data_IF_931530317249
#
_entry.id   IF_931530317249
#
_cell.length_a   1.000
_cell.length_b   1.000
_cell.length_c   1.000
_cell.angle_alpha   90.00
_cell.angle_beta   90.00
_cell.angle_gamma   90.00
#
_symmetry.space_group_name_H-M   'P 1'
#
loop_
_entity.id
_entity.type
_entity.pdbx_description
1 polymer ?
#
# COMPACT_ATOMS: atom_id res chain seq x y z
N UNK A 1 -6.80 -9.45 14.08
CA UNK A 1 -6.28 -9.89 13.33
C UNK A 1 -6.28 -9.85 11.81
N UNK A 2 -5.56 -9.55 11.16
CA UNK A 2 -5.57 -9.58 9.82
C UNK A 2 -5.77 -10.50 9.20
N UNK A 3 -6.80 -10.33 8.40
CA UNK A 3 -7.20 -12.00 7.19
C UNK A 3 -7.16 -11.44 5.84
N UNK A 4 -6.32 -12.00 5.03
CA UNK A 4 -5.77 -11.41 3.75
C UNK A 4 -6.14 -12.69 2.85
N UNK A 5 -6.93 -12.68 1.39
CA UNK A 5 -7.62 -13.33 0.49
C UNK A 5 -7.63 -13.02 -0.70
N UNK A 6 -7.08 -13.88 -1.96
CA UNK A 6 -6.95 -13.73 -3.08
C UNK A 6 -8.25 -14.00 -3.39
N UNK A 7 -8.37 -12.57 -4.26
CA UNK A 7 -9.48 -12.49 -4.80
C UNK A 7 -9.34 -11.92 -6.30
N UNK A 8 -10.71 -12.19 -7.54
CA UNK A 8 -10.58 -11.97 -8.61
C UNK A 8 -10.77 -10.37 -8.86
N UNK A 9 -10.00 -9.95 -10.48
CA UNK A 9 -10.28 -8.46 -10.13
C UNK A 9 -11.55 -7.79 -9.79
N UNK A 10 -11.72 -6.81 -9.25
CA UNK A 10 -13.55 -6.56 -8.47
C UNK A 10 -14.15 -5.78 -10.08
N UNK A 11 -15.41 -5.78 -10.26
CA UNK A 11 -15.89 -5.26 -11.70
C UNK A 11 -15.64 -4.15 -11.58
N UNK A 12 -15.45 -3.05 -10.08
CA UNK A 12 -15.65 -1.42 -10.24
C UNK A 12 -13.81 -0.71 -10.79
N UNK A 13 -13.05 -1.97 -10.80
CA UNK A 13 -11.66 -1.83 -10.91
C UNK A 13 -11.47 -2.07 -12.51
N UNK A 14 -12.08 -0.53 -13.23
CA UNK A 14 -11.89 -1.11 -15.04
C UNK A 14 -11.09 -1.36 -15.71
N UNK A 15 -9.55 -0.87 -15.59
CA UNK A 15 -8.07 -1.03 -15.75
C UNK A 15 -7.73 -1.01 -14.89
N UNK A 16 -6.22 -1.55 -14.25
CA UNK A 16 -5.20 -1.35 -13.13
C UNK A 16 -4.43 -0.81 -14.22
N UNK A 17 -4.25 0.80 -14.47
CA UNK A 17 -3.61 1.67 -14.73
C UNK A 17 -2.18 2.03 -13.62
N UNK A 18 -0.98 1.96 -13.52
CA UNK A 18 0.33 2.39 -12.57
C UNK A 18 0.08 3.65 -12.93
N UNK A 19 0.19 4.94 -12.10
CA UNK A 19 0.52 6.48 -12.45
C UNK A 19 1.61 6.75 -13.53
N UNK A 20 1.37 7.14 -14.57
CA UNK A 20 2.52 7.61 -15.30
C UNK A 20 3.34 8.55 -15.22
N UNK A 21 2.74 9.77 -14.37
CA UNK A 21 3.30 10.58 -13.78
C UNK A 21 4.42 10.58 -12.32
N UNK A 22 4.63 8.91 -12.22
CA UNK A 22 5.48 9.02 -11.40
C UNK A 22 6.74 8.22 -11.74
N UNK A 23 6.91 7.73 -13.00
CA UNK A 23 8.21 7.41 -13.67
C UNK A 23 8.14 6.18 -13.31
N UNK A 24 7.13 5.12 -13.12
CA UNK A 24 7.06 3.69 -12.82
C UNK A 24 6.93 3.27 -14.04
N UNK A 25 7.68 1.55 -14.06
CA UNK A 25 6.87 0.52 -15.06
C UNK A 25 6.51 -0.75 -14.75
N UNK A 26 5.19 -0.95 -14.91
CA UNK A 26 4.63 -2.57 -14.47
C UNK A 26 5.24 -3.51 -15.58
N UNK A 27 5.65 -4.31 -14.58
CA UNK A 27 6.27 -5.72 -15.84
C UNK A 27 5.57 -6.67 -14.94
N UNK A 28 3.90 -6.62 -15.03
CA UNK A 28 3.27 -8.10 -14.75
C UNK A 28 1.63 -7.07 -14.16
N UNK A 29 1.01 -8.58 -14.20
CA UNK A 29 -0.71 -8.37 -14.26
C UNK A 29 -0.40 -8.23 -12.51
N UNK A 30 -1.46 -7.49 -12.38
CA UNK A 30 -2.47 -7.06 -11.07
C UNK A 30 -2.26 -7.96 -10.10
N UNK A 31 -2.15 -8.15 -8.98
CA UNK A 31 -3.06 -9.40 -8.35
C UNK A 31 -3.54 -8.59 -7.24
N UNK A 32 -4.96 -9.21 -6.80
CA UNK A 32 -5.99 -8.00 -6.09
C UNK A 32 -5.94 -9.29 -5.16
N UNK A 33 -6.18 -8.88 -3.43
CA UNK A 33 -6.72 -9.30 -2.26
C UNK A 33 -7.28 -8.48 -1.38
N UNK A 34 -8.11 -9.40 -1.26
CA UNK A 34 -9.55 -8.69 0.08
C UNK A 34 -8.63 -8.66 1.65
N UNK A 35 -8.12 -7.77 2.09
CA UNK A 35 -7.42 -7.54 3.46
C UNK A 35 -8.60 -7.31 4.12
N UNK A 36 -8.84 -7.82 5.24
CA UNK A 36 -9.86 -7.44 6.49
C UNK A 36 -8.64 -7.01 7.35
N UNK A 37 -8.90 -5.71 7.99
CA UNK A 37 -7.85 -5.14 9.43
C UNK A 37 -9.05 -4.72 10.48
N UNK A 38 -8.64 -4.44 11.51
CA UNK A 38 -8.81 -3.84 12.80
C UNK A 38 -8.49 -2.54 12.88
N UNK A 39 -9.63 -1.28 12.70
CA UNK A 39 -8.74 0.07 12.52
C UNK A 39 -9.74 0.39 13.78
N UNK A 40 -8.37 1.17 15.08
CA UNK A 40 -8.38 1.22 16.21
C UNK A 40 -9.24 3.18 16.02
N UNK A 41 -8.57 3.69 15.37
CA UNK A 41 -8.63 5.22 15.25
C UNK A 41 -9.59 6.12 14.15
N UNK A 42 -10.80 5.49 13.69
CA UNK A 42 -11.24 6.65 13.41
C UNK A 42 -12.00 7.61 13.84
N UNK A 43 -12.37 8.92 13.61
CA UNK A 43 -13.29 9.77 14.33
C UNK A 43 -14.51 9.40 14.61
N UNK A 44 -14.85 9.92 15.46
CA UNK A 44 -16.12 9.54 16.66
C UNK A 44 -17.27 8.70 15.89
N UNK A 45 -17.16 7.86 16.46
CA UNK A 45 -18.59 6.43 16.64
C UNK A 45 -17.93 5.11 15.11
N UNK A 46 -17.05 5.49 14.51
CA UNK A 46 -16.99 4.47 13.75
C UNK A 46 -15.64 3.77 14.00
N UNK A 47 -15.69 3.45 15.49
CA UNK A 47 -14.53 2.68 16.82
C UNK A 47 -14.79 1.02 16.47
N UNK A 48 -13.57 0.86 16.65
CA UNK A 48 -13.62 -0.67 16.33
C UNK A 48 -13.86 -1.94 15.24
N UNK A 49 -14.05 -0.76 14.03
CA UNK A 49 -14.60 -1.63 13.23
C UNK A 49 -13.73 -2.49 12.47
N UNK A 50 -13.91 -3.82 12.00
CA UNK A 50 -13.51 -4.45 11.02
C UNK A 50 -13.56 -3.96 9.38
N UNK A 51 -12.35 -3.29 8.89
CA UNK A 51 -12.56 -2.40 7.70
C UNK A 51 -12.17 -3.69 6.68
N UNK A 52 -12.75 -3.78 5.72
CA UNK A 52 -12.25 -4.81 4.75
C UNK A 52 -12.01 -3.75 3.62
N UNK A 53 -10.88 -4.19 2.68
CA UNK A 53 -10.16 -3.31 1.84
C UNK A 53 -10.22 -4.52 0.52
N UNK A 54 -9.85 -3.72 -0.46
CA UNK A 54 -8.99 -4.19 -1.33
C UNK A 54 -8.13 -3.70 -1.58
N UNK A 55 -6.97 -4.39 -2.12
CA UNK A 55 -5.70 -3.94 -2.13
C UNK A 55 -5.00 -4.68 -3.50
N UNK A 56 -5.07 -3.76 -4.68
CA UNK A 56 -4.02 -3.96 -6.17
C UNK A 56 -2.92 -4.12 -6.23
N UNK A 57 -1.90 -5.07 -6.51
CA UNK A 57 -0.71 -5.65 -6.14
C UNK A 57 -0.02 -5.22 -7.78
N UNK A 58 0.89 -4.50 -8.06
CA UNK A 58 1.24 -4.73 -9.08
C UNK A 58 3.04 -4.36 -9.46
N UNK A 59 3.51 -5.65 -9.81
CA UNK A 59 5.32 -5.57 -9.87
C UNK A 59 5.59 -4.57 -11.09
N UNK A 60 6.67 -3.55 -10.10
CA UNK A 60 7.48 -2.70 -11.33
C UNK A 60 8.68 -3.34 -11.40
N UNK A 61 9.61 -2.18 -12.62
CA UNK A 61 10.91 -2.98 -12.61
C UNK A 61 11.16 -2.85 -11.57
N UNK A 62 11.43 -2.14 -10.67
CA UNK A 62 12.32 -1.83 -9.53
C UNK A 62 11.36 -1.16 -8.00
N UNK A 63 10.50 -2.46 -8.29
CA UNK A 63 9.68 -2.06 -6.50
C UNK A 63 8.31 -2.90 -6.84
N UNK A 64 7.22 -2.04 -6.24
CA UNK A 64 5.87 -2.58 -6.30
C UNK A 64 5.29 -1.46 -6.12
N UNK A 65 3.98 -1.40 -7.00
CA UNK A 65 2.61 -0.34 -6.68
C UNK A 65 1.51 -1.20 -6.11
N UNK A 66 0.71 -0.40 -4.81
CA UNK A 66 -0.13 -1.20 -3.77
C UNK A 66 -0.86 -0.03 -4.47
N UNK A 67 -2.32 -0.49 -4.75
CA UNK A 67 -3.40 0.74 -4.82
C UNK A 67 -4.76 -0.36 -3.68
N UNK A 68 -4.75 0.17 -2.88
CA UNK A 68 -6.09 0.39 -1.58
C UNK A 68 -7.33 1.02 -1.83
N UNK A 69 -8.16 0.24 -1.77
CA UNK A 69 -9.71 0.38 -1.89
C UNK A 69 -10.52 0.06 -0.42
N UNK A 70 -10.49 1.06 0.27
CA UNK A 70 -11.01 1.17 1.41
C UNK A 70 -12.28 1.69 1.80
N UNK A 71 -13.43 1.44 2.75
CA UNK A 71 -14.94 2.16 2.56
C UNK A 71 -14.66 3.62 2.84
N UNK A 72 -15.95 4.17 2.57
CA UNK A 72 -15.76 5.61 2.82
C UNK A 72 -15.20 6.78 1.58
N UNK A 73 -14.96 5.19 0.48
CA UNK A 73 -14.08 6.25 -0.75
C UNK A 73 -12.72 6.51 -0.44
N UNK A 74 -12.37 6.09 0.63
CA UNK A 74 -10.93 5.70 0.92
C UNK A 74 -10.10 5.31 -0.49
N UNK A 75 -9.11 5.97 -1.57
CA UNK A 75 -8.70 5.44 -1.82
C UNK A 75 -6.88 5.79 -1.83
N UNK A 76 -5.59 4.50 -1.86
CA UNK A 76 -4.59 4.98 -1.07
C UNK A 76 -3.90 4.41 -2.30
N UNK A 77 -2.60 4.95 -3.20
CA UNK A 77 -1.84 4.73 -3.67
C UNK A 77 0.08 4.80 -3.60
N UNK A 78 0.40 3.72 -3.15
CA UNK A 78 1.72 3.60 -2.43
C UNK A 78 2.59 2.79 -3.79
N UNK A 79 3.78 3.79 -3.37
CA UNK A 79 4.69 3.12 -4.22
C UNK A 79 5.99 2.76 -3.54
N UNK A 80 6.56 1.61 -3.66
CA UNK A 80 8.00 1.49 -3.27
C UNK A 80 8.82 0.77 -4.25
N UNK A 81 9.84 1.50 -4.09
CA UNK A 81 10.77 1.25 -4.95
C UNK A 81 12.51 1.42 -4.11
N UNK A 82 13.37 0.76 -4.13
CA UNK A 82 14.39 0.27 -3.92
C UNK A 82 15.94 1.44 -5.12
N UNK A 83 16.10 1.99 -4.34
CA UNK A 83 17.12 3.32 -4.66
C UNK A 83 18.32 3.58 -4.55
N UNK A 84 19.47 3.54 -5.52
CA UNK A 84 20.73 3.38 -5.07
C UNK A 84 20.88 5.05 -4.12
N UNK A 85 21.77 4.81 -2.95
CA UNK A 85 22.17 5.82 -2.59
C UNK A 85 23.68 5.99 -2.49
N UNK A 86 23.97 7.50 -3.08
CA UNK A 86 25.70 7.37 -3.71
C UNK A 86 26.71 7.38 -2.20
N UNK A 87 26.65 6.33 -1.68
CA UNK A 87 27.76 5.82 -0.80
C UNK A 87 27.38 4.64 -1.08
N UNK A 88 27.07 4.12 -1.96
CA UNK A 88 27.30 2.80 -2.38
C UNK A 88 26.13 1.43 -1.82
N UNK A 89 25.18 1.97 -0.92
CA UNK A 89 24.19 1.06 -0.75
C UNK A 89 22.66 1.07 -1.31
N UNK A 90 21.85 1.34 -0.79
CA UNK A 90 20.37 1.29 -1.07
C UNK A 90 19.38 1.89 -0.16
N UNK A 91 18.17 3.17 -0.61
CA UNK A 91 17.33 2.65 0.04
C UNK A 91 15.94 2.17 -0.35
N UNK A 92 15.48 2.09 0.07
CA UNK A 92 13.88 1.50 0.81
C UNK A 92 12.91 3.17 0.52
N UNK A 93 11.98 3.55 -0.35
CA UNK A 93 11.49 4.38 -0.77
C UNK A 93 10.13 4.00 -0.97
N UNK A 94 9.14 4.70 0.04
CA UNK A 94 7.49 4.55 0.24
C UNK A 94 6.91 6.01 -0.57
N UNK A 95 6.53 6.42 -1.29
CA UNK A 95 5.70 7.46 -1.85
C UNK A 95 4.43 6.84 -1.85
N UNK A 96 3.39 8.08 -0.96
CA UNK A 96 2.18 7.43 -0.76
C UNK A 96 0.67 8.78 -1.44
N UNK A 97 0.18 8.71 -2.15
CA UNK A 97 -1.12 10.02 -2.18
C UNK A 97 -2.42 9.07 -1.97
N UNK A 98 -2.87 9.55 -1.14
CA UNK A 98 -3.92 9.66 -0.57
C UNK A 98 -5.08 10.23 -0.77
N UNK A 99 -6.35 9.31 -1.73
CA UNK A 99 -7.47 10.46 -2.01
C UNK A 99 -8.63 9.53 -0.86
N UNK A 100 -8.86 10.57 -0.09
CA UNK A 100 -10.09 10.68 0.66
C UNK A 100 -10.80 12.20 1.56
N UNK A 101 -11.51 11.73 2.22
CA UNK A 101 -12.69 12.99 2.63
C UNK A 101 -11.61 13.65 3.43
N UNK A 102 -11.94 15.26 3.45
CA UNK A 102 -10.97 16.04 4.60
C UNK A 102 -11.36 15.32 5.67
N UNK A 103 -12.34 14.87 6.32
CA UNK A 103 -12.42 14.61 7.40
C UNK A 103 -11.66 13.08 7.78
N UNK A 104 -11.21 12.70 6.67
CA UNK A 104 -10.29 11.20 6.96
C UNK A 104 -8.80 11.39 6.78
N UNK A 105 -8.21 12.03 5.72
CA UNK A 105 -7.59 12.68 5.36
C UNK A 105 -6.47 12.86 6.08
N UNK A 106 -6.43 13.42 7.11
CA UNK A 106 -5.90 13.79 8.86
C UNK A 106 -5.09 12.66 8.99
N UNK A 107 -6.59 11.76 9.45
CA UNK A 107 -6.30 10.59 10.04
C UNK A 107 -5.76 9.29 9.44
N UNK A 108 -5.73 9.33 7.70
CA UNK A 108 -5.11 8.26 7.33
C UNK A 108 -3.39 9.08 7.17
N UNK A 109 -2.81 10.04 6.99
CA UNK A 109 -2.13 10.76 6.88
C UNK A 109 -1.53 10.20 8.31
N UNK A 110 -1.70 10.77 9.14
CA UNK A 110 -1.30 10.55 10.72
C UNK A 110 -0.65 9.12 10.84
N UNK A 111 -1.73 8.35 10.21
CA UNK A 111 -1.29 6.43 10.56
C UNK A 111 -0.42 6.73 9.66
N UNK A 112 0.07 6.43 8.29
CA UNK A 112 1.10 6.43 7.33
C UNK A 112 2.53 7.23 8.16
N UNK A 113 2.77 8.41 8.35
CA UNK A 113 3.42 8.64 9.31
C UNK A 113 4.01 8.34 10.76
N UNK A 114 3.19 7.45 11.32
CA UNK A 114 3.60 7.08 12.35
C UNK A 114 4.10 5.91 12.44
N UNK A 115 3.37 5.23 11.45
CA UNK A 115 4.11 3.61 11.48
C UNK A 115 4.92 3.03 10.61
N UNK A 116 5.76 4.04 9.38
CA UNK A 116 6.40 3.99 8.37
C UNK A 116 7.69 3.17 8.95
N UNK A 117 8.30 3.43 10.28
CA UNK A 117 9.16 2.83 10.13
C UNK A 117 9.37 1.49 10.90
N UNK A 118 8.41 0.78 11.34
CA UNK A 118 7.72 -0.33 11.64
C UNK A 118 7.61 -0.93 10.52
N UNK A 119 6.72 -0.79 9.86
CA UNK A 119 6.32 -1.49 7.91
C UNK A 119 7.87 -1.71 7.26
N UNK A 120 7.86 -0.10 7.30
CA UNK A 120 9.90 -0.48 6.78
C UNK A 120 11.02 -1.19 6.81
N UNK A 121 10.83 -1.49 8.44
CA UNK A 121 11.52 -2.33 9.15
C UNK A 121 11.26 -3.73 8.80
N UNK A 122 9.97 -4.06 8.54
CA UNK A 122 9.32 -5.18 8.46
C UNK A 122 9.65 -5.51 6.99
N UNK A 123 9.99 -4.71 6.42
CA UNK A 123 9.54 -4.97 4.57
C UNK A 123 11.29 -5.63 4.36
N UNK A 124 12.55 -4.65 5.49
CA UNK A 124 13.78 -4.71 4.81
C UNK A 124 14.02 -5.96 5.70
N UNK A 125 13.85 -6.76 6.95
CA UNK A 125 14.29 -7.72 7.63
C UNK A 125 13.99 -9.45 6.56
N UNK A 126 12.38 -8.72 6.14
CA UNK A 126 12.20 -9.89 5.36
C UNK A 126 13.20 -10.06 3.71
N UNK A 127 13.50 -9.31 3.83
CA UNK A 127 14.39 -8.60 2.53
C UNK A 127 15.84 -9.39 2.36
N UNK A 128 16.37 -9.07 3.95
CA UNK A 128 17.84 -9.61 4.34
C UNK A 128 17.46 -11.62 4.57
N UNK A 129 15.76 -11.80 5.03
CA UNK A 129 15.87 -13.23 5.30
C UNK A 129 15.84 -14.11 3.92
N UNK A 130 15.34 -12.77 2.73
CA UNK A 130 14.94 -14.29 1.52
C UNK A 130 16.39 -14.79 1.36
N UNK A 131 16.64 -16.28 1.25
CA UNK A 131 17.65 -16.86 0.91
C UNK A 131 18.22 -16.01 -0.81
N UNK A 132 19.54 -15.28 -1.22
CA UNK A 132 19.54 -15.09 -2.67
C UNK A 132 19.43 -16.41 -3.36
N UNK A 133 18.23 -16.53 -4.77
CA UNK A 133 18.29 -17.04 -5.57
C UNK A 133 19.13 -16.90 -6.22
#
# INVERSE_FOLDING_TARGET
MVKFESVPQPSKVVTPTVPTDRGIVAVGEAAYYSVTDKVHTLPAGLWDSNVESINEFVTLEKGVFVRLYSPLNVVMETVWTVRENGNGGVDLIEDVVIKASRLLVGTIKNMCNTNWTTFHGKIVDMMKEAPSQ
#
